data_IF_787542456055
#
_entry.id   IF_787542456055
#
_cell.length_a   1.000
_cell.length_b   1.000
_cell.length_c   1.000
_cell.angle_alpha   90.00
_cell.angle_beta   90.00
_cell.angle_gamma   90.00
#
_symmetry.space_group_name_H-M   'P 1'
#
loop_
_entity.id
_entity.type
_entity.pdbx_description
1 polymer ?
#
# COMPACT_ATOMS: atom_id res chain seq x y z
N UNK A 1 -62.58 -33.07 18.24
CA UNK A 1 -62.18 -34.20 17.38
C UNK A 1 -60.75 -34.44 16.94
N UNK A 2 -59.46 -35.08 17.90
CA UNK A 2 -59.06 -36.30 18.45
C UNK A 2 -57.80 -36.72 17.19
N UNK A 3 -57.17 -37.34 17.24
CA UNK A 3 -56.31 -38.01 18.39
C UNK A 3 -54.98 -38.24 17.57
N UNK A 4 -53.71 -38.10 18.23
CA UNK A 4 -53.21 -37.99 19.30
C UNK A 4 -51.68 -37.76 19.53
N UNK A 5 -51.50 -37.74 20.73
CA UNK A 5 -50.00 -37.49 20.98
C UNK A 5 -48.73 -38.72 20.37
N UNK A 6 -47.37 -38.47 20.63
CA UNK A 6 -46.50 -39.77 20.76
C UNK A 6 -45.20 -38.74 21.52
N UNK A 7 -44.58 -39.01 22.36
CA UNK A 7 -43.44 -38.59 23.11
C UNK A 7 -42.21 -40.14 22.61
N UNK A 8 -41.13 -39.84 22.41
CA UNK A 8 -40.10 -41.22 22.88
C UNK A 8 -38.52 -40.31 23.22
N UNK A 9 -38.60 -40.45 24.89
CA UNK A 9 -37.26 -40.08 25.47
C UNK A 9 -36.22 -41.40 25.01
N UNK A 10 -35.11 -40.57 24.81
CA UNK A 10 -33.49 -42.03 25.44
C UNK A 10 -32.97 -41.85 26.02
N UNK A 11 -31.83 -42.21 26.52
CA UNK A 11 -31.12 -41.78 27.40
C UNK A 11 -29.86 -42.69 28.12
N UNK A 12 -28.80 -42.66 27.81
CA UNK A 12 -27.66 -43.01 28.33
C UNK A 12 -27.38 -44.22 27.25
N UNK A 13 -25.51 -44.73 27.24
CA UNK A 13 -25.08 -44.40 28.03
C UNK A 13 -23.58 -44.90 27.29
N UNK A 14 -22.09 -44.50 27.73
CA UNK A 14 -20.56 -45.03 27.58
C UNK A 14 -20.16 -46.43 26.98
N UNK A 15 -19.28 -45.99 25.98
CA UNK A 15 -18.15 -46.22 26.70
C UNK A 15 -17.06 -46.18 25.37
N UNK A 16 -15.68 -46.10 25.59
CA UNK A 16 -14.04 -46.41 25.05
C UNK A 16 -13.55 -45.48 24.39
N UNK A 17 -12.80 -44.53 25.37
CA UNK A 17 -11.59 -44.14 24.40
C UNK A 17 -10.64 -45.23 24.25
N UNK A 18 -9.00 -45.16 24.19
CA UNK A 18 -8.52 -43.60 23.88
C UNK A 18 -7.80 -43.88 22.46
N UNK A 19 -7.30 -42.35 22.42
CA UNK A 19 -6.14 -42.05 21.25
C UNK A 19 -5.54 -40.64 20.80
N UNK A 20 -4.81 -40.18 21.76
CA UNK A 20 -3.58 -39.26 21.70
C UNK A 20 -3.78 -38.41 20.40
N UNK A 21 -3.69 -36.86 20.94
CA UNK A 21 -2.50 -35.87 20.80
C UNK A 21 -2.86 -34.70 21.52
N UNK A 22 -1.59 -34.40 22.62
CA UNK A 22 -1.67 -33.12 23.17
C UNK A 22 -1.17 -32.25 22.42
N UNK A 23 -2.11 -31.28 22.28
CA UNK A 23 -1.48 -29.66 21.67
C UNK A 23 -1.88 -28.95 22.52
N UNK A 24 -1.05 -28.44 23.77
CA UNK A 24 -0.83 -27.51 24.52
C UNK A 24 -1.01 -26.32 23.50
N UNK A 25 -1.26 -24.98 23.24
CA UNK A 25 -1.62 -24.19 22.67
C UNK A 25 -1.31 -23.10 23.79
N UNK A 26 0.55 -22.87 23.73
CA UNK A 26 0.69 -21.59 24.46
C UNK A 26 -0.30 -20.43 24.77
N UNK A 27 -0.96 -19.97 25.99
CA UNK A 27 -1.27 -19.06 26.25
C UNK A 27 -0.52 -17.98 26.22
N UNK A 28 -0.65 -17.05 25.12
CA UNK A 28 0.01 -16.12 24.17
C UNK A 28 0.11 -14.98 25.54
N UNK A 29 0.98 -13.29 26.06
CA UNK A 29 0.41 -12.72 27.46
C UNK A 29 -0.21 -11.58 25.73
N UNK A 30 -1.56 -11.36 26.61
CA UNK A 30 -2.10 -10.30 25.70
C UNK A 30 -1.30 -8.75 26.15
N UNK A 31 -0.99 -7.78 25.75
CA UNK A 31 -0.25 -6.33 26.24
C UNK A 31 -1.28 -5.63 26.75
N UNK A 32 -1.52 -5.41 27.61
CA UNK A 32 -2.52 -4.36 28.12
C UNK A 32 -2.52 -3.22 27.51
N UNK A 33 -4.01 -2.82 27.65
CA UNK A 33 -4.30 -1.60 26.45
C UNK A 33 -4.33 0.01 27.47
N UNK A 34 -2.85 0.25 27.51
CA UNK A 34 -2.79 1.60 28.36
C UNK A 34 -1.82 1.99 27.93
N UNK A 35 -1.02 1.99 26.88
CA UNK A 35 -0.03 2.26 26.02
C UNK A 35 0.38 2.80 24.60
N UNK A 36 -0.73 2.96 24.15
CA UNK A 36 -1.41 3.29 22.79
C UNK A 36 -1.10 4.69 22.04
N UNK A 37 0.65 5.38 22.61
CA UNK A 37 1.06 5.94 21.90
C UNK A 37 0.85 5.23 20.19
N UNK A 38 0.51 6.24 19.11
CA UNK A 38 0.64 6.29 17.85
C UNK A 38 2.22 6.01 17.02
N UNK A 39 2.57 4.97 17.57
CA UNK A 39 3.70 4.46 17.10
C UNK A 39 3.71 4.35 15.25
N UNK A 40 4.45 5.24 14.42
CA UNK A 40 4.28 5.06 13.04
C UNK A 40 4.21 3.56 11.88
N UNK A 41 3.29 3.45 11.31
CA UNK A 41 3.53 2.29 10.82
C UNK A 41 4.90 1.93 9.95
N UNK A 42 5.45 3.04 9.87
CA UNK A 42 7.20 2.80 9.64
C UNK A 42 7.85 2.14 10.83
N UNK A 43 7.64 1.93 11.77
CA UNK A 43 8.50 1.42 12.62
C UNK A 43 8.54 -0.12 12.68
N UNK A 44 7.77 -0.90 12.52
CA UNK A 44 7.45 -2.44 12.34
C UNK A 44 8.51 -2.75 11.08
N UNK A 45 7.61 -2.01 9.96
CA UNK A 45 8.60 -2.40 8.61
C UNK A 45 10.24 -2.06 8.93
N UNK A 46 10.44 -0.87 9.44
CA UNK A 46 12.28 -0.71 9.35
C UNK A 46 12.76 -1.36 10.23
N UNK A 47 11.89 -2.04 11.55
CA UNK A 47 12.24 -3.39 12.03
C UNK A 47 12.76 -4.67 11.47
N UNK A 48 11.78 -5.17 10.44
CA UNK A 48 11.64 -6.09 10.11
C UNK A 48 12.99 -6.14 8.83
N UNK A 49 13.03 -4.61 8.03
CA UNK A 49 14.21 -4.50 6.75
C UNK A 49 15.54 -5.10 7.34
N UNK A 50 15.37 -4.00 8.57
CA UNK A 50 16.78 -4.17 9.62
C UNK A 50 17.34 -5.47 10.26
N UNK A 51 16.32 -6.19 10.77
CA UNK A 51 16.72 -8.02 10.89
C UNK A 51 16.77 -8.40 9.76
N UNK A 52 16.06 -7.99 8.89
CA UNK A 52 16.77 -9.41 7.26
C UNK A 52 17.92 -8.55 7.00
N UNK A 53 18.30 -7.29 6.91
CA UNK A 53 20.08 -6.58 6.36
C UNK A 53 20.65 -7.52 7.41
N UNK A 54 20.36 -7.62 8.58
CA UNK A 54 21.88 -7.93 9.65
C UNK A 54 21.83 -9.66 9.29
N UNK A 55 21.23 -10.25 9.06
CA UNK A 55 20.86 -12.01 9.16
C UNK A 55 21.34 -11.84 7.24
N UNK A 56 21.06 -11.05 6.62
CA UNK A 56 21.71 -11.34 5.05
C UNK A 56 23.36 -10.86 5.32
N UNK A 57 23.74 -10.10 5.95
CA UNK A 57 25.42 -9.78 6.06
C UNK A 57 25.93 -10.94 6.65
N UNK A 58 25.38 -11.95 7.33
CA UNK A 58 25.55 -13.26 7.42
C UNK A 58 26.02 -14.19 6.80
N UNK A 59 25.41 -14.08 5.46
CA UNK A 59 25.13 -15.06 4.53
C UNK A 59 25.87 -15.07 3.44
N UNK A 60 26.44 -15.72 2.83
CA UNK A 60 27.03 -15.67 1.31
C UNK A 60 26.65 -15.42 0.22
N UNK A 61 26.61 -14.32 -0.35
CA UNK A 61 25.60 -14.06 -1.54
C UNK A 61 25.92 -14.97 -2.91
N UNK A 62 24.78 -15.89 -2.77
CA UNK A 62 24.89 -16.89 -3.83
C UNK A 62 24.19 -16.22 -5.02
N UNK A 63 23.84 -15.41 -5.37
CA UNK A 63 23.20 -14.98 -6.52
C UNK A 63 23.62 -13.56 -6.59
N UNK A 64 23.36 -13.12 -8.27
CA UNK A 64 23.83 -11.48 -7.81
C UNK A 64 22.16 -11.15 -8.33
N UNK A 65 21.99 -9.91 -7.76
CA UNK A 65 20.76 -9.12 -7.84
C UNK A 65 20.88 -8.16 -6.28
N UNK A 66 19.14 -7.64 -5.89
CA UNK A 66 19.16 -6.97 -4.58
C UNK A 66 19.33 -7.83 -3.47
N UNK A 67 19.98 -7.43 -2.38
CA UNK A 67 19.79 -7.95 -1.02
C UNK A 67 19.47 -7.04 0.13
N UNK A 68 18.52 -7.56 1.11
CA UNK A 68 18.30 -8.90 1.63
C UNK A 68 16.59 -8.97 0.43
N UNK A 69 16.65 -10.37 -0.22
CA UNK A 69 15.39 -11.02 -0.81
C UNK A 69 13.83 -9.91 0.26
N UNK A 70 13.70 -10.69 1.65
CA UNK A 70 12.30 -9.46 1.96
C UNK A 70 12.58 -8.25 1.80
N UNK A 71 13.70 -7.26 1.93
CA UNK A 71 13.70 -5.77 1.84
C UNK A 71 12.84 -5.53 0.06
N UNK A 72 13.51 -6.46 -0.66
CA UNK A 72 13.29 -6.40 -2.46
C UNK A 72 11.55 -7.04 -2.58
N UNK A 73 11.14 -7.59 -1.79
CA UNK A 73 9.87 -8.10 -1.59
C UNK A 73 8.78 -6.95 -1.25
N UNK A 74 9.30 -6.12 0.03
CA UNK A 74 8.58 -5.54 0.33
C UNK A 74 8.65 -3.63 -0.70
N UNK A 75 9.68 -3.74 -0.90
CA UNK A 75 10.00 -2.38 -1.81
C UNK A 75 8.93 -2.84 -3.51
N UNK A 76 9.19 -4.20 -3.87
CA UNK A 76 8.13 -4.51 -5.09
C UNK A 76 6.77 -4.61 -4.89
N UNK A 77 6.10 -4.58 -3.31
CA UNK A 77 4.78 -4.53 -2.73
C UNK A 77 3.89 -3.04 -3.46
N UNK A 78 5.25 -1.92 -3.75
CA UNK A 78 4.57 -1.21 -3.41
C UNK A 78 4.35 -0.57 -5.19
N UNK A 79 3.34 0.27 -5.62
CA UNK A 79 2.93 1.01 -7.06
C UNK A 79 4.69 2.40 -7.32
N UNK A 80 4.99 1.98 -8.12
CA UNK A 80 5.93 2.82 -8.80
C UNK A 80 5.54 3.57 -10.07
N UNK A 81 5.71 4.79 -10.13
CA UNK A 81 5.47 5.95 -11.18
C UNK A 81 6.60 6.39 -11.54
N UNK A 82 7.18 6.40 -12.96
CA UNK A 82 8.66 7.21 -13.53
C UNK A 82 7.92 8.61 -13.09
N UNK A 83 9.38 9.90 -12.73
CA UNK A 83 8.64 11.26 -12.29
C UNK A 83 8.08 11.78 -13.58
N UNK A 84 8.65 11.79 -15.15
CA UNK A 84 8.52 12.07 -16.18
C UNK A 84 6.85 11.82 -16.47
N UNK A 85 6.85 11.08 -15.99
CA UNK A 85 5.20 10.20 -16.63
C UNK A 85 4.00 10.98 -15.62
N UNK A 86 4.11 10.74 -14.29
CA UNK A 86 3.31 11.49 -13.39
C UNK A 86 3.16 12.99 -13.56
N UNK A 87 4.04 13.49 -13.56
CA UNK A 87 3.94 15.16 -13.44
C UNK A 87 3.27 15.87 -14.84
N UNK A 88 3.46 15.45 -16.02
CA UNK A 88 2.56 15.47 -17.06
C UNK A 88 1.24 15.14 -17.07
N UNK A 89 0.70 13.76 -16.45
CA UNK A 89 -0.29 13.24 -16.33
C UNK A 89 -1.31 13.93 -14.91
N UNK A 90 -0.50 14.61 -13.83
CA UNK A 90 -1.46 15.26 -12.91
C UNK A 90 -1.58 16.95 -13.78
N UNK A 91 -0.81 17.03 -14.54
CA UNK A 91 -0.71 18.62 -15.15
C UNK A 91 -1.73 18.31 -15.89
N UNK A 92 -2.35 17.50 -17.13
CA UNK A 92 -3.20 17.17 -18.13
C UNK A 92 -4.72 16.64 -17.08
N UNK A 93 -4.61 16.04 -16.27
CA UNK A 93 -5.82 15.72 -15.13
C UNK A 93 -6.18 17.03 -14.78
N UNK A 94 -5.26 18.09 -14.53
CA UNK A 94 -6.04 19.40 -13.97
C UNK A 94 -6.82 20.55 -14.75
N UNK A 95 -6.70 19.48 -16.50
CA UNK A 95 -7.23 20.88 -17.53
C UNK A 95 -8.93 19.72 -18.06
N UNK A 96 -9.04 18.56 -17.33
CA UNK A 96 -10.23 17.43 -17.66
C UNK A 96 -11.35 18.61 -16.94
N UNK A 97 -12.80 18.93 -18.20
CA UNK A 97 -13.86 19.34 -17.77
C UNK A 97 -15.04 18.19 -17.30
N UNK A 98 -14.70 17.96 -15.47
CA UNK A 98 -15.26 17.14 -15.01
C UNK A 98 -16.97 16.77 -14.58
N UNK A 99 -17.20 17.95 -15.19
CA UNK A 99 -18.72 18.07 -16.24
C UNK A 99 -19.52 17.10 -17.14
N UNK A 100 -18.41 16.50 -17.66
CA UNK A 100 -18.63 15.30 -19.19
C UNK A 100 -18.22 14.26 -18.70
N UNK A 101 -19.49 12.80 -18.42
CA UNK A 101 -19.22 11.52 -18.06
C UNK A 101 -17.93 11.31 -18.65
N UNK A 102 -17.95 11.16 -19.58
CA UNK A 102 -16.74 10.98 -20.95
C UNK A 102 -15.12 11.67 -20.38
N UNK A 103 -15.16 12.74 -19.80
CA UNK A 103 -13.65 13.51 -19.08
C UNK A 103 -14.12 12.52 -17.72
N UNK A 104 -14.98 12.85 -16.65
CA UNK A 104 -14.85 11.62 -15.80
C UNK A 104 -14.17 10.38 -16.22
N UNK A 105 -14.44 9.73 -16.61
CA UNK A 105 -14.42 8.27 -17.26
C UNK A 105 -12.93 8.03 -17.25
N UNK A 106 -12.26 9.19 -18.37
CA UNK A 106 -10.85 9.26 -18.80
C UNK A 106 -9.90 9.99 -17.68
N UNK A 107 -10.07 10.66 -16.61
CA UNK A 107 -9.70 10.86 -15.37
C UNK A 107 -9.67 10.00 -14.58
N UNK A 108 -10.55 8.74 -14.22
CA UNK A 108 -10.16 7.48 -13.09
C UNK A 108 -9.52 7.01 -13.97
N UNK A 109 -9.35 6.59 -15.22
CA UNK A 109 -8.52 5.67 -16.29
C UNK A 109 -7.40 6.27 -15.92
N UNK A 110 -7.00 7.56 -16.21
CA UNK A 110 -5.21 8.15 -16.57
C UNK A 110 -5.28 8.15 -14.87
N UNK A 111 -5.62 8.08 -13.73
CA UNK A 111 -5.25 8.09 -12.53
C UNK A 111 -5.33 6.51 -11.95
N UNK A 112 -5.53 5.71 -12.78
CA UNK A 112 -5.61 4.40 -12.71
C UNK A 112 -3.98 3.79 -13.12
N UNK A 113 -4.25 4.66 -14.41
CA UNK A 113 -2.81 4.46 -15.13
C UNK A 113 -1.41 4.41 -14.76
N UNK A 114 -1.08 5.22 -13.72
CA UNK A 114 -0.20 5.72 -12.95
C UNK A 114 -0.22 4.57 -12.22
N UNK A 115 -0.79 3.60 -11.56
CA UNK A 115 -0.79 2.64 -10.38
C UNK A 115 0.11 1.59 -11.33
N UNK A 116 -0.42 1.61 -12.90
CA UNK A 116 0.09 0.53 -13.36
C UNK A 116 1.36 0.08 -14.40
N UNK A 117 2.36 1.13 -13.95
CA UNK A 117 3.30 1.46 -14.04
C UNK A 117 4.64 0.24 -13.71
N UNK A 118 5.40 -0.41 -14.30
CA UNK A 118 6.16 -1.09 -13.83
C UNK A 118 6.97 -1.30 -12.56
N UNK A 119 7.75 -1.47 -11.90
CA UNK A 119 8.45 -2.22 -11.05
C UNK A 119 10.15 -1.49 -11.36
N UNK A 120 10.45 -0.48 -10.91
CA UNK A 120 11.81 -0.36 -11.57
C UNK A 120 13.16 -0.93 -11.43
N UNK A 121 12.81 -1.97 -10.60
CA UNK A 121 14.37 -2.90 -10.32
C UNK A 121 13.54 -4.58 -10.41
N UNK A 122 14.22 -5.36 -10.69
CA UNK A 122 14.16 -6.56 -10.30
C UNK A 122 15.02 -8.03 -10.08
N UNK A 123 15.09 -9.12 -9.84
CA UNK A 123 16.45 -9.80 -9.68
C UNK A 123 17.24 -9.56 -10.12
N UNK A 124 17.35 -9.26 -11.85
CA UNK A 124 18.93 -9.15 -12.78
C UNK A 124 18.72 -7.67 -13.02
N UNK A 125 17.76 -6.38 -12.67
CA UNK A 125 17.71 -5.51 -13.04
C UNK A 125 17.75 -4.26 -11.28
N UNK A 126 19.10 -3.69 -11.50
CA UNK A 126 19.40 -2.50 -10.35
C UNK A 126 18.22 -1.42 -10.56
N UNK A 127 17.93 -0.83 -10.02
CA UNK A 127 16.93 0.73 -9.38
C UNK A 127 18.00 1.61 -11.24
N UNK A 128 17.49 1.99 -11.96
CA UNK A 128 18.00 2.69 -12.84
C UNK A 128 18.85 4.36 -12.52
N UNK A 129 19.91 4.47 -13.22
CA UNK A 129 21.08 5.62 -12.74
C UNK A 129 20.12 6.95 -13.30
N UNK A 130 20.24 8.22 -12.79
CA UNK A 130 19.58 9.19 -13.01
C UNK A 130 18.18 9.74 -13.03
N UNK A 131 17.40 8.44 -12.97
CA UNK A 131 15.99 8.09 -13.03
C UNK A 131 15.04 8.92 -11.75
N UNK A 132 14.25 9.61 -11.87
CA UNK A 132 13.33 9.17 -10.44
C UNK A 132 12.21 8.88 -10.04
N UNK A 133 11.95 7.74 -9.57
CA UNK A 133 10.47 7.24 -9.65
C UNK A 133 9.57 7.72 -7.86
N UNK A 134 8.44 7.86 -8.40
CA UNK A 134 7.34 8.25 -7.05
C UNK A 134 6.94 6.84 -6.30
N UNK A 135 6.97 6.83 -5.21
CA UNK A 135 6.11 5.30 -4.76
C UNK A 135 4.87 5.78 -4.45
N UNK A 136 3.72 5.52 -5.20
CA UNK A 136 2.21 5.81 -5.07
C UNK A 136 1.71 5.81 -3.76
N UNK A 137 1.95 4.95 -2.54
CA UNK A 137 1.58 4.36 -1.65
C UNK A 137 2.37 4.65 -0.29
N UNK A 138 3.17 5.60 -0.25
CA UNK A 138 3.92 6.72 0.68
C UNK A 138 2.91 7.54 0.98
N UNK A 139 2.92 7.77 2.18
CA UNK A 139 2.10 9.38 3.05
C UNK A 139 3.24 10.25 2.47
N UNK A 140 2.58 11.51 2.48
CA UNK A 140 1.48 11.97 2.68
C UNK A 140 0.69 11.74 0.82
N UNK A 141 1.44 11.42 -0.21
CA UNK A 141 0.73 11.33 -1.95
C UNK A 141 -0.30 10.62 -1.47
N UNK A 142 0.17 9.16 -1.19
CA UNK A 142 -1.49 8.56 -1.04
C UNK A 142 -2.50 8.43 -0.55
N UNK A 143 -2.75 9.50 0.67
CA UNK A 143 -3.96 9.72 0.77
C UNK A 143 -4.43 11.11 0.13
N UNK A 144 -3.67 11.69 -0.77
CA UNK A 144 -3.82 12.74 -1.62
C UNK A 144 -4.34 12.09 -2.96
N UNK A 145 -4.43 11.26 -3.41
CA UNK A 145 -4.32 10.13 -4.07
C UNK A 145 -5.83 9.75 -4.30
N UNK A 146 -6.18 9.05 -3.28
CA UNK A 146 -7.28 8.63 -2.37
C UNK A 146 -8.39 9.88 -2.37
N UNK A 147 -7.81 11.16 -1.98
CA UNK A 147 -8.95 12.07 -2.00
C UNK A 147 -8.85 12.29 -3.38
N UNK A 148 -8.49 12.58 -4.47
CA UNK A 148 -9.00 12.62 -5.63
C UNK A 148 -9.83 11.48 -6.14
N UNK A 149 -9.50 10.19 -6.02
CA UNK A 149 -10.14 9.17 -6.56
C UNK A 149 -11.92 9.18 -6.03
N UNK A 150 -11.39 9.16 -5.04
CA UNK A 150 -12.92 8.34 -4.13
C UNK A 150 -14.07 9.99 -4.76
N UNK A 151 -13.79 10.75 -4.72
CA UNK A 151 -15.26 12.01 -5.57
C UNK A 151 -15.68 11.70 -6.90
N UNK A 152 -14.70 11.46 -7.58
CA UNK A 152 -15.05 10.66 -9.13
C UNK A 152 -15.22 9.50 -8.87
N UNK A 153 -15.21 8.36 -8.55
CA UNK A 153 -15.78 7.03 -8.21
C UNK A 153 -17.94 7.23 -7.56
N UNK A 154 -17.65 8.43 -6.46
CA UNK A 154 -18.71 8.59 -6.26
C UNK A 154 -19.78 9.05 -7.50
N UNK A 155 -19.40 10.11 -7.87
CA UNK A 155 -19.94 10.84 -8.70
C UNK A 155 -20.32 9.94 -10.39
N UNK A 156 -19.43 8.91 -10.73
CA UNK A 156 -19.83 7.95 -11.88
C UNK A 156 -20.86 6.54 -11.15
N UNK A 157 -20.96 6.44 -9.98
CA UNK A 157 -21.74 5.39 -9.48
C UNK A 157 -23.21 6.44 -8.84
N UNK A 158 -23.17 7.24 -8.13
CA UNK A 158 -24.88 7.94 -7.87
C UNK A 158 -25.10 9.15 -8.36
N UNK A 159 -24.18 9.40 -9.83
CA UNK A 159 -24.49 11.00 -10.14
C UNK A 159 -24.51 11.76 -9.22
N UNK A 160 -23.56 12.95 -9.33
CA UNK A 160 -23.27 14.38 -8.88
C UNK A 160 -24.04 15.43 -9.70
N UNK A 161 -25.00 16.40 -8.74
CA UNK A 161 -25.69 17.58 -9.36
C UNK A 161 -25.32 18.81 -8.20
N UNK A 162 -25.53 19.82 -9.01
CA UNK A 162 -25.57 21.45 -8.24
C UNK A 162 -23.68 21.64 -7.63
N UNK A 163 -24.42 21.77 -6.30
CA UNK A 163 -23.55 22.24 -5.30
C UNK A 163 -22.76 21.09 -4.91
N UNK A 164 -22.70 19.69 -4.75
CA UNK A 164 -22.28 18.22 -4.71
C UNK A 164 -21.35 18.32 -5.60
N UNK A 165 -21.55 18.32 -7.20
CA UNK A 165 -20.46 18.13 -8.17
C UNK A 165 -19.63 19.21 -8.13
N UNK A 166 -20.25 20.70 -7.80
CA UNK A 166 -19.03 21.47 -7.50
C UNK A 166 -18.16 21.72 -6.39
N UNK A 167 -18.32 20.84 -5.14
CA UNK A 167 -17.38 20.75 -3.97
C UNK A 167 -16.71 18.86 -4.83
N UNK A 168 -17.28 18.29 -5.92
CA UNK A 168 -16.35 17.49 -6.16
C UNK A 168 -15.02 17.91 -6.78
N UNK A 169 -15.70 18.44 -8.17
CA UNK A 169 -14.39 19.12 -8.79
C UNK A 169 -13.64 20.46 -7.95
N UNK A 170 -13.95 20.60 -7.46
CA UNK A 170 -13.11 21.56 -6.01
C UNK A 170 -12.05 21.17 -5.71
N UNK A 171 -12.64 19.57 -4.74
CA UNK A 171 -11.76 18.57 -4.06
C UNK A 171 -10.67 17.91 -5.23
N UNK A 172 -10.97 17.72 -6.29
CA UNK A 172 -10.34 17.22 -7.69
C UNK A 172 -8.95 17.87 -7.36
N UNK A 173 -9.58 19.29 -8.03
CA UNK A 173 -8.36 20.55 -8.18
C UNK A 173 -7.54 20.84 -7.03
N UNK A 174 -7.95 20.74 -5.88
CA UNK A 174 -7.02 20.64 -4.90
C UNK A 174 -6.54 19.71 -4.59
N UNK A 175 -6.89 18.43 -4.45
CA UNK A 175 -6.01 17.23 -4.64
C UNK A 175 -4.90 16.88 -5.41
N UNK A 176 -4.97 17.32 -6.75
CA UNK A 176 -4.14 17.02 -7.38
C UNK A 176 -2.89 18.39 -7.47
N UNK A 177 -3.54 19.72 -7.16
CA UNK A 177 -2.52 20.50 -6.63
C UNK A 177 -1.62 20.21 -5.81
N UNK A 178 -2.32 19.64 -5.10
CA UNK A 178 -1.86 19.05 -3.60
C UNK A 178 -0.75 17.90 -3.91
N UNK A 179 -1.09 17.13 -4.60
CA UNK A 179 -0.17 16.21 -5.24
C UNK A 179 1.51 16.48 -6.07
N UNK A 180 0.78 17.81 -6.80
CA UNK A 180 1.97 18.11 -7.47
C UNK A 180 3.04 19.41 -6.70
N UNK A 181 2.15 19.58 -5.53
CA UNK A 181 2.57 20.36 -4.47
C UNK A 181 4.02 18.96 -3.78
N UNK A 182 3.34 18.28 -3.35
CA UNK A 182 4.44 17.15 -2.38
C UNK A 182 5.20 16.51 -3.53
N UNK A 183 5.28 16.27 -4.69
CA UNK A 183 6.40 16.23 -5.95
C UNK A 183 7.31 17.08 -6.42
N UNK A 184 7.44 18.46 -5.44
CA UNK A 184 8.19 19.24 -5.88
C UNK A 184 8.58 20.13 -4.89
N UNK A 185 8.09 19.64 -3.04
CA UNK A 185 8.45 19.86 -1.91
C UNK A 185 10.02 19.59 -1.98
N UNK A 186 10.89 20.34 -1.60
CA UNK A 186 12.28 20.06 -0.55
C UNK A 186 12.02 20.08 0.45
N UNK A 187 11.63 18.71 0.97
CA UNK A 187 11.40 18.47 2.35
C UNK A 187 12.13 17.27 3.10
N UNK A 188 13.34 17.85 4.01
CA UNK A 188 13.89 17.00 4.88
C UNK A 188 13.71 17.00 5.95
N UNK A 189 11.77 16.46 5.94
CA UNK A 189 10.95 16.33 7.21
C UNK A 189 11.19 14.81 8.00
N UNK A 190 11.89 15.14 9.64
CA UNK A 190 12.38 14.06 10.03
C UNK A 190 11.21 12.84 10.21
N UNK A 191 10.74 11.54 10.02
CA UNK A 191 9.71 11.01 10.05
C UNK A 191 8.69 10.10 9.42
N UNK A 192 9.17 11.28 8.12
CA UNK A 192 8.09 10.92 6.93
C UNK A 192 9.12 10.19 5.63
N UNK A 193 8.36 8.75 5.27
CA UNK A 193 9.23 8.11 4.14
C UNK A 193 8.86 9.18 2.77
N UNK A 194 10.24 9.39 1.91
CA UNK A 194 10.50 10.00 0.77
C UNK A 194 9.28 9.53 -0.20
N UNK A 195 9.10 10.27 -1.01
CA UNK A 195 7.99 10.29 -1.81
C UNK A 195 8.28 9.65 -3.00
N UNK A 196 9.20 10.27 -3.57
CA UNK A 196 10.13 10.51 -4.23
C UNK A 196 12.05 9.62 -4.22
N UNK A 197 12.28 8.82 -5.27
CA UNK A 197 13.32 7.90 -4.69
C UNK A 197 14.06 8.43 -6.36
N UNK A 198 15.60 8.36 -6.21
CA UNK A 198 16.62 8.07 -7.11
C UNK A 198 17.06 6.52 -6.40
N UNK A 199 18.38 6.11 -6.95
CA UNK A 199 18.39 4.73 -7.26
C UNK A 199 18.92 4.82 -5.32
N UNK A 200 19.90 6.38 -4.75
CA UNK A 200 20.62 5.86 -4.18
C UNK A 200 19.60 6.15 -2.09
N UNK A 201 18.48 6.92 -2.67
CA UNK A 201 17.21 7.19 -1.58
C UNK A 201 16.53 5.49 -1.68
N UNK A 202 16.41 5.09 -3.09
CA UNK A 202 15.66 3.40 -2.86
C UNK A 202 16.65 2.07 -2.15
N UNK A 203 18.12 2.51 -2.20
CA UNK A 203 19.05 1.59 -1.97
C UNK A 203 18.87 1.59 0.15
N UNK A 204 18.92 3.55 0.05
CA UNK A 204 19.19 3.31 1.40
C UNK A 204 17.67 3.04 2.15
N UNK A 205 16.72 3.74 1.99
CA UNK A 205 15.33 3.61 2.71
C UNK A 205 15.41 2.00 2.34
N UNK A 206 15.34 1.32 1.88
CA UNK A 206 15.32 -0.50 2.24
C UNK A 206 16.48 -1.06 2.29
N UNK A 207 17.40 -0.41 2.88
CA UNK A 207 18.59 -1.21 3.45
C UNK A 207 18.85 -2.42 2.26
N UNK A 208 18.96 -1.86 1.08
CA UNK A 208 19.54 -2.96 -0.15
C UNK A 208 20.96 -2.77 -0.59
N UNK A 209 21.26 -3.61 -0.80
CA UNK A 209 22.93 -3.70 -1.27
C UNK A 209 22.67 -4.49 -2.56
N UNK A 210 23.03 -4.21 -3.66
CA UNK A 210 23.36 -4.68 -5.27
C UNK A 210 24.87 -5.36 -4.99
N UNK A 211 24.90 -7.09 -5.27
CA UNK A 211 25.56 -7.58 -5.38
C UNK A 211 25.96 -8.57 -6.94
N UNK A 212 25.09 -8.07 -7.80
CA UNK A 212 25.60 -7.87 -9.38
C UNK A 212 26.37 -7.62 -9.52
N UNK A 213 27.33 -7.62 -11.17
CA UNK A 213 27.70 -6.56 -11.89
C UNK A 213 26.98 -5.45 -12.48
#
# INVERSE_FOLDING_TARGET
>A
MSHSSSEARSHGAEDAEPGQSRVTRAKRPCPDASDAVALPVAVPVARVIRAAATASRCMPARNGGYSPTVAVGMAGAHSWAPYSAIVPALRSLLLMNLKQETSLRAAREAITGLYNHATPFGPSRRFPAGEVYVCLDRVPLAQTMQGILQPLVKAETAGLFGSRLAGACSNYISGISSALQELTRVDDRPGISPTLYDRAIFESVFLLTWTGP
#
